data_IF_688954151600
#
_entry.id   IF_688954151600
#
_cell.length_a   1.000
_cell.length_b   1.000
_cell.length_c   1.000
_cell.angle_alpha   90.00
_cell.angle_beta   90.00
_cell.angle_gamma   90.00
#
_symmetry.space_group_name_H-M   'P 1'
#
loop_
_entity.id
_entity.type
_entity.pdbx_description
1 polymer ?
#
# COMPACT_ATOMS: atom_id res chain seq x y z
N UNK A 1 13.06 3.32 27.22
CA UNK A 1 13.65 3.14 25.58
C UNK A 1 13.71 4.57 25.44
N UNK A 2 14.20 4.82 24.42
CA UNK A 2 14.38 6.41 23.79
C UNK A 2 13.31 6.52 22.89
N UNK A 3 12.90 7.97 22.65
CA UNK A 3 12.03 8.38 21.67
C UNK A 3 11.96 7.52 20.04
N UNK A 4 13.25 7.07 19.52
CA UNK A 4 13.19 6.44 18.29
C UNK A 4 12.65 4.81 18.54
N UNK A 5 12.84 4.31 19.49
CA UNK A 5 12.34 2.99 19.88
C UNK A 5 10.48 2.48 20.14
N UNK A 6 10.78 3.95 20.73
CA UNK A 6 8.79 4.45 21.07
C UNK A 6 8.50 4.40 19.07
N UNK A 7 9.04 5.50 18.63
CA UNK A 7 8.40 6.12 17.12
C UNK A 7 8.32 4.53 16.53
N UNK A 8 9.37 3.89 16.51
CA UNK A 8 9.58 2.50 16.13
C UNK A 8 8.65 1.47 16.26
N UNK A 9 8.30 1.46 17.29
CA UNK A 9 7.39 -0.10 18.21
C UNK A 9 6.10 0.57 17.26
N UNK A 10 5.24 2.14 17.58
CA UNK A 10 4.39 2.49 17.27
C UNK A 10 4.29 1.55 15.50
N UNK A 11 5.28 2.59 14.64
CA UNK A 11 5.44 2.28 13.44
C UNK A 11 5.13 1.00 12.77
N UNK A 12 5.67 -0.04 13.53
CA UNK A 12 5.50 -1.74 13.69
C UNK A 12 4.13 -1.86 13.51
N UNK A 13 3.59 -1.72 14.74
CA UNK A 13 1.91 -1.41 15.09
C UNK A 13 1.20 -1.24 13.77
N UNK A 14 1.46 -0.03 13.31
CA UNK A 14 0.45 0.67 12.04
C UNK A 14 0.71 0.31 10.99
N UNK A 15 1.74 -0.67 10.70
CA UNK A 15 2.59 -1.26 9.54
C UNK A 15 1.20 -2.66 9.41
N UNK A 16 1.55 -3.39 10.59
CA UNK A 16 0.64 -4.62 10.67
C UNK A 16 -0.80 -4.13 10.50
N UNK A 17 -1.20 -3.19 10.88
CA UNK A 17 -2.30 -2.66 10.78
C UNK A 17 -2.61 -2.70 8.86
N UNK A 18 -2.21 -2.05 8.75
CA UNK A 18 -2.10 -1.41 7.48
C UNK A 18 -1.80 -2.40 6.20
N UNK A 19 -1.47 -3.13 6.18
CA UNK A 19 -0.63 -4.15 5.52
C UNK A 19 -2.34 -5.23 5.84
N UNK A 20 -2.86 -5.60 6.78
CA UNK A 20 -3.86 -6.49 7.06
C UNK A 20 -5.35 -5.57 7.08
N UNK A 21 -5.18 -4.44 7.15
CA UNK A 21 -6.60 -3.39 6.38
C UNK A 21 -6.86 -3.42 5.01
N UNK A 22 -5.28 -3.43 3.91
CA UNK A 22 -5.61 -3.40 2.84
C UNK A 22 -5.88 -5.14 2.18
N UNK A 23 -5.19 -6.17 2.66
CA UNK A 23 -5.77 -7.07 2.26
C UNK A 23 -7.17 -7.58 2.43
N UNK A 24 -7.42 -6.95 3.68
CA UNK A 24 -9.08 -7.28 4.09
C UNK A 24 -10.00 -6.84 2.72
N UNK A 25 -9.24 -5.63 2.60
CA UNK A 25 -10.25 -4.17 1.53
C UNK A 25 -10.28 -4.59 -0.12
N UNK A 26 -9.27 -5.69 -0.72
CA UNK A 26 -8.36 -6.48 -1.78
C UNK A 26 -9.83 -7.41 -1.79
N UNK A 27 -9.77 -8.12 -0.50
CA UNK A 27 -10.47 -9.52 -0.64
C UNK A 27 -12.10 -8.96 -0.14
N UNK A 28 -12.63 -8.12 0.25
CA UNK A 28 -13.88 -7.67 0.52
C UNK A 28 -14.83 -7.42 -0.50
N UNK A 29 -15.90 -7.99 -0.49
CA UNK A 29 -16.97 -7.72 -1.82
C UNK A 29 -17.11 -6.41 -1.75
N UNK A 30 -16.62 -6.06 -3.31
CA UNK A 30 -17.06 -4.57 -3.89
C UNK A 30 -18.27 -4.29 -3.66
N UNK A 31 -18.63 -3.99 -2.80
CA UNK A 31 -19.88 -3.47 -3.01
C UNK A 31 -20.05 -2.22 -1.63
N UNK A 32 -21.08 -1.06 -1.65
CA UNK A 32 -20.52 -0.51 -0.36
C UNK A 32 -21.14 -0.74 0.69
N UNK A 33 -20.30 -0.33 1.54
CA UNK A 33 -20.12 -1.26 2.60
C UNK A 33 -18.75 -1.52 3.36
N UNK A 34 -18.97 -2.85 3.80
CA UNK A 34 -17.29 -3.30 4.28
C UNK A 34 -16.36 -2.58 3.25
N UNK A 35 -16.15 -2.83 1.29
CA UNK A 35 -14.90 -2.51 1.39
C UNK A 35 -14.85 -0.78 0.93
N UNK A 36 -15.40 0.03 1.53
CA UNK A 36 -15.53 1.56 2.00
C UNK A 36 -15.46 1.77 2.96
N UNK A 37 -15.87 0.90 4.00
CA UNK A 37 -15.09 1.22 5.93
C UNK A 37 -13.54 0.70 5.47
N UNK A 38 -13.06 -0.25 5.26
CA UNK A 38 -11.87 -0.57 5.31
C UNK A 38 -10.84 -0.51 4.12
N UNK A 39 -11.42 0.49 3.31
CA UNK A 39 -10.35 1.66 2.14
C UNK A 39 -10.48 3.03 3.47
N UNK A 40 -11.43 3.36 4.12
CA UNK A 40 -11.13 4.78 4.75
C UNK A 40 -9.88 4.24 6.03
N UNK A 41 -10.36 2.83 6.58
CA UNK A 41 -9.70 2.62 7.52
C UNK A 41 -7.73 2.32 6.99
N UNK A 42 -7.62 1.78 6.01
CA UNK A 42 -6.99 1.85 5.18
C UNK A 42 -5.67 3.02 4.69
N UNK A 43 -6.47 3.94 4.11
CA UNK A 43 -5.93 5.46 3.59
C UNK A 43 -5.56 6.00 5.31
N UNK A 44 -6.40 5.93 6.45
CA UNK A 44 -6.04 6.77 7.75
C UNK A 44 -5.05 6.34 8.06
N UNK A 45 -4.70 4.56 8.31
CA UNK A 45 -3.54 4.31 9.11
C UNK A 45 -2.24 4.45 8.41
N UNK A 46 -2.40 4.32 6.91
CA UNK A 46 -1.43 4.31 5.77
C UNK A 46 -1.07 6.14 6.17
N UNK A 47 -1.58 7.17 6.61
CA UNK A 47 -1.61 7.88 6.90
C UNK A 47 -0.15 7.99 7.93
N UNK A 48 -0.68 7.87 9.06
CA UNK A 48 0.15 7.57 10.50
C UNK A 48 1.65 7.19 9.86
N UNK A 49 1.33 5.56 9.19
CA UNK A 49 2.34 4.89 8.93
C UNK A 49 3.50 5.69 8.19
N UNK A 50 3.11 6.25 7.26
CA UNK A 50 4.24 7.63 6.17
C UNK A 50 4.53 8.17 7.08
N UNK A 51 4.31 9.14 8.02
CA UNK A 51 4.20 10.11 8.69
C UNK A 51 5.08 9.30 9.41
N UNK A 52 5.19 8.32 10.44
CA UNK A 52 6.33 7.83 11.20
C UNK A 52 7.29 7.48 10.56
N UNK A 53 7.28 6.35 8.77
CA UNK A 53 8.34 6.48 8.55
C UNK A 53 9.30 7.71 7.94
N UNK A 54 8.53 8.32 7.81
CA UNK A 54 9.36 9.86 7.39
C UNK A 54 10.03 10.57 8.88
N UNK A 55 9.05 10.26 10.05
CA UNK A 55 10.07 10.56 11.02
C UNK A 55 11.23 10.06 11.34
N UNK A 56 10.82 8.51 10.73
CA UNK A 56 12.48 7.70 11.67
C UNK A 56 13.31 7.45 10.50
N UNK A 57 13.17 7.82 8.98
CA UNK A 57 14.15 8.18 7.94
C UNK A 57 14.71 9.55 7.98
N UNK A 58 14.18 10.57 8.40
CA UNK A 58 15.13 11.45 8.54
C UNK A 58 16.10 11.71 9.88
N UNK A 59 15.58 10.97 11.34
CA UNK A 59 16.64 10.49 11.96
C UNK A 59 17.53 10.01 11.62
N UNK A 60 17.92 8.89 11.00
CA UNK A 60 18.56 7.68 10.70
C UNK A 60 18.89 7.97 9.13
N UNK A 61 18.93 9.30 8.92
CA UNK A 61 19.16 9.54 7.00
C UNK A 61 20.22 8.81 6.57
N UNK A 62 21.55 8.50 6.57
CA UNK A 62 22.76 7.78 6.67
C UNK A 62 22.28 6.34 6.55
N UNK A 63 21.45 6.16 7.46
CA UNK A 63 21.30 4.64 7.61
C UNK A 63 19.98 3.70 6.37
N UNK A 64 18.54 4.85 6.44
CA UNK A 64 17.44 4.45 5.84
C UNK A 64 16.63 5.81 5.22
N UNK A 65 17.47 6.45 4.61
CA UNK A 65 17.02 7.42 3.43
C UNK A 65 15.89 7.01 2.40
N UNK A 66 16.84 5.51 1.95
CA UNK A 66 15.91 5.17 0.74
C UNK A 66 14.19 4.74 1.05
N UNK A 67 13.99 4.72 2.43
CA UNK A 67 12.19 4.34 2.97
C UNK A 67 11.69 5.53 3.34
N UNK A 68 12.65 6.87 3.51
CA UNK A 68 12.01 8.18 2.98
C UNK A 68 11.20 8.16 1.63
N UNK A 69 12.32 8.19 0.79
CA UNK A 69 11.48 7.92 -0.85
C UNK A 69 10.14 7.15 -0.77
N UNK A 70 10.34 5.90 -0.55
CA UNK A 70 9.24 4.46 -0.76
C UNK A 70 8.34 5.54 -0.13
N UNK A 71 8.17 6.03 1.37
CA UNK A 71 7.14 6.35 2.24
C UNK A 71 6.64 7.38 1.53
N UNK A 72 7.11 8.56 0.71
CA UNK A 72 6.84 9.30 0.12
C UNK A 72 5.67 9.45 -1.05
N UNK A 73 6.33 8.20 -1.85
CA UNK A 73 5.74 8.09 -3.15
C UNK A 73 4.80 6.65 -3.08
N UNK A 74 4.80 5.88 -2.37
CA UNK A 74 3.85 5.03 -1.85
C UNK A 74 2.40 5.66 -1.19
N UNK A 75 2.63 6.63 -0.44
CA UNK A 75 1.56 7.40 -0.18
C UNK A 75 0.76 8.38 -0.85
N UNK A 76 1.71 8.86 -1.96
CA UNK A 76 1.51 9.54 -2.93
C UNK A 76 0.41 9.02 -3.89
N UNK A 77 0.34 8.07 -3.95
CA UNK A 77 -0.07 6.48 -4.74
C UNK A 77 -1.47 6.42 -4.27
N UNK A 78 -1.51 6.37 -3.09
CA UNK A 78 -2.84 6.03 -1.55
C UNK A 78 -3.60 6.93 -1.93
N UNK A 79 -3.09 8.47 -1.53
CA UNK A 79 -3.95 10.04 -2.21
C UNK A 79 -4.60 9.94 -3.16
N UNK A 80 -3.63 9.41 -4.16
CA UNK A 80 -3.86 9.72 -5.92
C UNK A 80 -5.40 8.85 -6.25
N UNK A 81 -5.19 7.03 -5.45
CA UNK A 81 -5.78 6.66 -5.59
C UNK A 81 -7.24 6.58 -5.07
N UNK A 82 -7.40 7.27 -3.48
CA UNK A 82 -8.29 8.00 -2.87
C UNK A 82 -9.42 8.94 -3.51
N UNK A 83 -8.32 10.09 -4.07
CA UNK A 83 -8.48 11.18 -4.37
C UNK A 83 -9.52 11.37 -5.75
N UNK A 84 -8.84 10.19 -6.58
CA UNK A 84 -9.87 10.06 -8.00
C UNK A 84 -11.10 9.13 -7.63
N UNK A 85 -11.27 8.07 -6.79
CA UNK A 85 -12.84 8.39 -6.04
C UNK A 85 -13.57 9.25 -5.45
N UNK A 86 -13.22 9.70 -4.27
CA UNK A 86 -13.80 10.68 -4.13
C UNK A 86 -14.16 11.94 -4.94
N UNK A 87 -13.44 12.46 -5.60
CA UNK A 87 -14.14 13.74 -6.72
C UNK A 87 -14.20 12.89 -7.51
N UNK A 88 -14.32 11.58 -8.35
CA UNK A 88 -15.38 11.08 -9.03
C UNK A 88 -14.38 11.64 -10.76
N UNK A 89 -13.45 11.20 -10.98
CA UNK A 89 -12.66 12.08 -11.74
C UNK A 89 -12.75 10.86 -13.17
N UNK A 90 -12.66 11.33 -14.00
CA UNK A 90 -13.15 10.05 -15.30
C UNK A 90 -12.05 9.05 -15.12
N UNK A 91 -12.51 7.75 -15.33
CA UNK A 91 -12.23 6.50 -15.28
C UNK A 91 -11.88 6.37 -13.77
N UNK A 92 -12.43 7.26 -12.84
CA UNK A 92 -12.06 6.79 -11.13
C UNK A 92 -11.83 5.76 -11.50
N UNK A 93 -12.70 4.95 -10.95
CA UNK A 93 -11.96 3.52 -10.76
C UNK A 93 -10.38 2.56 -11.43
N UNK A 94 -9.95 3.14 -12.29
CA UNK A 94 -8.82 2.68 -12.61
C UNK A 94 -7.96 3.47 -12.25
N UNK A 95 -8.33 3.97 -11.74
CA UNK A 95 -6.82 5.57 -10.95
C UNK A 95 -7.01 4.76 -9.72
N UNK A 96 -7.73 4.94 -8.93
CA UNK A 96 -8.70 4.16 -7.44
C UNK A 96 -7.70 2.45 -7.75
N UNK A 97 -8.17 1.79 -8.87
CA UNK A 97 -7.38 0.43 -8.39
C UNK A 97 -5.69 0.84 -8.33
N UNK A 98 -5.31 1.81 -9.52
CA UNK A 98 -3.92 1.51 -9.77
C UNK A 98 -3.17 2.30 -8.55
N UNK A 99 -3.73 3.31 -8.40
CA UNK A 99 -3.14 4.28 -6.72
C UNK A 99 -3.26 3.06 -5.74
N UNK A 100 -4.13 3.07 -5.32
CA UNK A 100 -4.74 1.86 -4.03
C UNK A 100 -3.78 0.45 -4.30
N UNK A 101 -3.53 -0.08 -4.90
CA UNK A 101 -2.52 -1.32 -5.13
C UNK A 101 -1.12 -0.98 -5.66
N UNK A 102 -0.71 -0.10 -6.16
CA UNK A 102 0.44 0.81 -6.19
C UNK A 102 0.64 0.98 -4.87
N UNK A 103 0.45 1.78 -3.87
CA UNK A 103 0.66 1.88 -2.55
C UNK A 103 0.81 0.85 -1.69
N UNK A 104 0.09 -0.28 -2.00
CA UNK A 104 0.04 -1.64 -0.99
C UNK A 104 1.09 -2.44 -1.58
N UNK A 105 1.73 -2.22 -3.14
CA UNK A 105 3.09 -2.92 -3.42
C UNK A 105 4.45 -1.75 -2.85
N UNK A 106 4.39 -0.55 -2.59
CA UNK A 106 5.21 0.37 -2.19
C UNK A 106 5.19 -0.15 -0.50
N UNK A 107 4.18 -0.71 0.30
CA UNK A 107 4.43 -0.67 1.61
C UNK A 107 4.61 -2.46 1.87
N UNK A 108 4.56 -3.00 1.23
CA UNK A 108 5.11 -4.51 1.13
C UNK A 108 6.56 -4.50 0.68
N UNK A 109 6.88 -3.71 -0.35
CA UNK A 109 8.35 -3.56 -0.60
C UNK A 109 9.10 -3.01 0.30
N UNK A 110 8.48 -1.82 1.67
CA UNK A 110 9.44 -1.31 2.40
C UNK A 110 9.67 -2.21 3.56
N UNK A 111 8.21 -3.19 3.49
CA UNK A 111 8.67 -4.21 4.91
C UNK A 111 9.69 -5.65 4.36
N UNK A 112 9.92 -6.05 2.72
CA UNK A 112 10.42 -7.00 2.35
C UNK A 112 12.33 -6.41 2.21
N UNK A 113 12.59 -5.13 1.78
CA UNK A 113 13.64 -4.82 2.25
C UNK A 113 14.20 -4.25 3.71
N UNK A 114 13.31 -4.48 4.70
CA UNK A 114 13.39 -4.21 5.83
C UNK A 114 13.92 -5.17 7.04
N UNK A 115 13.23 -6.51 6.14
CA UNK A 115 12.99 -7.53 7.46
C UNK A 115 13.14 -9.00 6.32
N UNK A 116 13.16 -8.82 4.84
CA UNK A 116 13.69 -9.91 3.68
C UNK A 116 14.52 -10.96 4.08
N UNK A 117 16.05 -10.51 4.63
CA UNK A 117 16.81 -11.14 5.10
C UNK A 117 16.33 -12.17 6.55
N UNK A 118 15.66 -11.56 6.90
CA UNK A 118 15.35 -12.22 8.48
C UNK A 118 13.93 -13.60 7.95
N UNK A 119 13.55 -13.63 6.74
CA UNK A 119 12.34 -14.91 6.38
C UNK A 119 13.33 -15.93 5.81
N UNK A 120 13.51 -17.01 6.34
CA UNK A 120 13.86 -18.39 6.05
C UNK A 120 14.04 -19.16 4.59
N UNK A 121 13.32 -18.39 3.69
CA UNK A 121 12.85 -18.55 2.65
C UNK A 121 13.30 -17.87 1.30
N UNK A 122 13.23 -16.55 2.07
CA UNK A 122 13.74 -15.03 1.56
C UNK A 122 14.98 -14.69 1.35
N UNK A 123 15.54 -15.08 2.56
CA UNK A 123 17.38 -14.81 2.77
C UNK A 123 17.93 -15.69 1.74
N UNK A 124 17.83 -16.48 0.70
CA UNK A 124 18.23 -17.40 -0.22
C UNK A 124 18.44 -16.36 -1.23
N UNK A 125 17.40 -15.78 -1.31
CA UNK A 125 17.26 -14.68 -2.76
C UNK A 125 17.99 -13.25 -2.55
N UNK A 126 18.92 -13.00 -3.82
CA UNK A 126 19.66 -11.85 -3.78
C UNK A 126 18.74 -10.66 -3.28
N UNK A 127 19.37 -9.76 -2.65
CA UNK A 127 18.70 -8.36 -2.07
C UNK A 127 17.85 -8.16 -3.01
N UNK A 128 18.27 -7.52 -4.46
CA UNK A 128 17.54 -7.30 -5.64
C UNK A 128 15.65 -7.65 -5.55
N UNK A 129 15.69 -8.72 -5.34
CA UNK A 129 14.27 -9.44 -5.72
C UNK A 129 13.66 -8.97 -4.34
N UNK A 130 13.70 -8.20 -3.04
CA UNK A 130 13.14 -7.64 -2.12
C UNK A 130 12.61 -6.79 -2.72
N UNK A 131 13.00 -5.77 -3.79
CA UNK A 131 12.55 -4.69 -4.11
C UNK A 131 11.44 -5.13 -5.91
N UNK A 132 12.16 -5.98 -6.52
CA UNK A 132 10.85 -6.53 -7.55
C UNK A 132 10.00 -7.19 -7.39
N UNK A 133 10.07 -8.21 -6.51
CA UNK A 133 9.10 -9.22 -6.49
C UNK A 133 8.06 -8.36 -6.24
N UNK A 134 7.24 -7.96 -5.49
CA UNK A 134 6.30 -6.94 -5.23
C UNK A 134 5.49 -6.39 -6.37
N UNK A 135 6.89 -6.00 -7.55
CA UNK A 135 5.74 -5.40 -8.52
C UNK A 135 5.56 -6.68 -9.55
N UNK A 136 6.49 -7.48 -9.86
CA UNK A 136 6.63 -8.66 -10.64
C UNK A 136 5.15 -9.60 -10.19
N UNK A 137 4.87 -9.54 -8.75
CA UNK A 137 3.78 -10.03 -8.60
C UNK A 137 2.34 -8.99 -8.28
N UNK A 138 2.29 -7.88 -8.26
CA UNK A 138 1.47 -6.82 -8.13
C UNK A 138 1.00 -6.15 -9.65
N UNK A 139 2.22 -6.28 -10.32
CA UNK A 139 1.45 -5.74 -11.35
C UNK A 139 0.94 -6.46 -12.69
N UNK A 140 1.18 -7.74 -12.71
CA UNK A 140 0.02 -8.68 -13.77
C UNK A 140 -1.54 -8.83 -13.04
N UNK A 141 -1.41 -8.56 -11.46
CA UNK A 141 -2.47 -8.43 -10.87
C UNK A 141 -3.54 -7.14 -10.95
N UNK A 142 -3.06 -6.07 -11.00
CA UNK A 142 -3.35 -4.62 -11.16
C UNK A 142 -3.94 -4.61 -12.37
N UNK A 143 -3.12 -5.54 -13.48
CA UNK A 143 -3.55 -5.39 -14.72
C UNK A 143 -4.86 -6.32 -15.34
N UNK A 144 -4.47 -7.71 -15.13
CA UNK A 144 -5.81 -8.44 -14.69
C UNK A 144 -7.56 -7.74 -14.37
N UNK A 145 -7.29 -7.74 -13.06
CA UNK A 145 -8.10 -6.70 -12.21
C UNK A 145 -8.92 -5.44 -12.97
N UNK A 146 -7.89 -5.08 -13.30
CA UNK A 146 -8.28 -3.59 -14.45
C UNK A 146 -9.39 -3.84 -15.57
N UNK A 147 -8.59 -4.62 -16.33
CA UNK A 147 -9.18 -5.38 -17.61
C UNK A 147 -10.60 -5.98 -17.55
N UNK A 148 -10.90 -6.43 -16.39
CA UNK A 148 -11.94 -6.95 -16.47
C UNK A 148 -12.90 -6.18 -15.71
N UNK A 149 -12.77 -5.07 -15.10
CA UNK A 149 -13.98 -3.57 -15.02
C UNK A 149 -13.51 -3.04 -15.83
N UNK A 150 -12.91 -2.74 -17.36
CA UNK A 150 -12.90 -2.34 -18.23
C UNK A 150 -13.86 -3.11 -19.15
N UNK A 151 -13.45 -3.80 -19.85
CA UNK A 151 -14.53 -5.02 -20.41
C UNK A 151 -15.76 -4.86 -20.03
N UNK A 152 -16.38 -5.46 -18.96
CA UNK A 152 -17.51 -5.23 -18.07
C UNK A 152 -18.21 -4.22 -17.85
N UNK A 153 -19.13 -2.70 -18.40
CA UNK A 153 -19.37 -1.70 -17.42
C UNK A 153 -20.85 -2.26 -16.55
N UNK A 154 -21.27 -3.14 -16.67
CA UNK A 154 -22.27 -3.67 -16.08
C UNK A 154 -21.70 -3.74 -14.74
N UNK A 155 -20.76 -4.52 -14.28
CA UNK A 155 -19.91 -4.38 -12.98
C UNK A 155 -19.42 -2.97 -12.27
N UNK A 156 -19.29 -2.20 -13.23
CA UNK A 156 -18.76 -0.72 -13.01
C UNK A 156 -20.19 -0.14 -12.28
N UNK A 157 -21.21 -0.42 -12.44
CA UNK A 157 -22.47 0.07 -12.03
C UNK A 157 -23.03 -1.01 -10.84
N UNK A 158 -22.51 -1.72 -10.75
CA UNK A 158 -22.68 -2.35 -9.56
C UNK A 158 -21.95 -1.76 -8.33
N UNK A 159 -20.58 -1.45 -8.37
CA UNK A 159 -19.88 -0.64 -7.50
C UNK A 159 -20.36 1.00 -7.18
N UNK A 160 -21.25 1.38 -7.95
CA UNK A 160 -21.38 2.66 -8.08
C UNK A 160 -22.69 3.03 -7.12
N UNK A 161 -23.20 2.08 -6.61
CA UNK A 161 -24.88 2.41 -5.53
C UNK A 161 -24.31 2.20 -3.84
#
# INVERSE_FOLDING_TARGET
MDLFEVILSIHIGLGMICLLSGAVSMLAAKKKGGHTKWGEVYHGVYAALAATAIMLAIWKWNEIAYLFYIAVFSYGLAVYGYLARKQKWKSWLQHHIRGMLGSYIGAVTALLVNIGDSIPLLNMLPPLFYWFLPTIIGSPLIYLVGRRYRKNPSVSKKISY
#
